data_IF_226457480468
#
_entry.id   IF_226457480468
#
_cell.length_a   1.000
_cell.length_b   1.000
_cell.length_c   1.000
_cell.angle_alpha   90.00
_cell.angle_beta   90.00
_cell.angle_gamma   90.00
#
_symmetry.space_group_name_H-M   'P 1'
#
loop_
_entity.id
_entity.type
_entity.pdbx_description
1 polymer ?
#
# COMPACT_ATOMS: atom_id res chain seq x y z
N UNK A 1 -17.96 -23.81 3.68
CA UNK A 1 -17.67 -22.54 4.32
C UNK A 1 -18.95 -22.43 5.48
N UNK A 2 -18.46 -22.15 6.54
CA UNK A 2 -19.01 -21.94 7.83
C UNK A 2 -20.01 -20.14 7.42
N UNK A 3 -21.13 -20.21 7.67
CA UNK A 3 -21.71 -18.68 7.26
C UNK A 3 -21.47 -17.47 8.23
N UNK A 4 -21.30 -16.23 7.68
CA UNK A 4 -20.90 -15.46 8.84
C UNK A 4 -22.24 -15.08 9.52
N UNK A 5 -23.63 -14.86 9.50
CA UNK A 5 -24.71 -14.81 10.10
C UNK A 5 -26.08 -16.07 10.12
N UNK A 6 -25.86 -16.59 11.30
CA UNK A 6 -27.05 -17.09 11.20
C UNK A 6 -28.36 -17.54 12.24
N UNK A 7 -29.58 -16.95 11.16
CA UNK A 7 -30.75 -16.36 11.86
C UNK A 7 -30.52 -14.93 12.77
N UNK A 8 -30.45 -14.32 10.93
CA UNK A 8 -29.99 -12.96 11.32
C UNK A 8 -28.96 -12.18 12.28
N UNK A 9 -27.71 -13.70 13.37
CA UNK A 9 -27.28 -13.35 14.49
C UNK A 9 -25.56 -13.04 13.64
N UNK A 10 -25.23 -12.27 14.18
CA UNK A 10 -23.27 -12.67 13.18
C UNK A 10 -22.76 -14.25 14.32
N UNK A 11 -21.94 -14.72 13.71
CA UNK A 11 -21.86 -16.40 13.86
C UNK A 11 -20.90 -16.44 14.43
N UNK A 12 -19.92 -17.21 15.23
CA UNK A 12 -18.78 -17.76 15.68
C UNK A 12 -18.11 -17.12 14.75
N UNK A 13 -17.70 -17.77 13.87
CA UNK A 13 -17.13 -17.18 12.42
C UNK A 13 -17.05 -15.87 11.99
N UNK A 14 -17.98 -15.36 12.08
CA UNK A 14 -18.06 -13.25 11.62
C UNK A 14 -17.36 -12.91 13.24
N UNK A 15 -17.44 -13.64 14.07
CA UNK A 15 -16.43 -12.39 15.21
C UNK A 15 -15.06 -13.11 15.34
N UNK A 16 -14.77 -14.27 14.82
CA UNK A 16 -13.29 -14.76 14.46
C UNK A 16 -12.90 -13.82 13.42
N UNK A 17 -13.28 -13.36 12.70
CA UNK A 17 -13.24 -12.64 11.35
C UNK A 17 -12.81 -11.35 11.79
N UNK A 18 -14.05 -11.23 12.79
CA UNK A 18 -13.90 -9.62 13.37
C UNK A 18 -12.63 -9.43 14.50
N UNK A 19 -12.34 -10.11 14.99
CA UNK A 19 -11.21 -10.31 16.05
C UNK A 19 -9.83 -10.45 15.11
N UNK A 20 -10.01 -11.17 13.93
CA UNK A 20 -8.65 -11.09 13.33
C UNK A 20 -8.11 -9.34 12.81
N UNK A 21 -9.26 -9.15 12.32
CA UNK A 21 -9.37 -7.31 11.64
C UNK A 21 -8.93 -6.68 12.91
N UNK A 22 -9.86 -6.60 14.17
CA UNK A 22 -9.43 -5.44 15.06
C UNK A 22 -8.43 -5.51 15.66
N UNK A 23 -7.85 -6.44 15.27
CA UNK A 23 -5.89 -6.89 16.08
C UNK A 23 -4.85 -6.17 15.16
N UNK A 24 -5.55 -5.54 13.73
CA UNK A 24 -4.24 -5.38 13.16
C UNK A 24 -4.64 -3.82 12.86
N UNK A 25 -3.19 -3.50 13.04
CA UNK A 25 -2.91 -1.89 13.10
C UNK A 25 -3.66 -1.01 12.24
N UNK A 26 -3.92 0.15 12.71
CA UNK A 26 -4.45 0.83 11.67
C UNK A 26 -3.81 0.99 10.46
N UNK A 27 -2.82 1.07 10.11
CA UNK A 27 -2.12 0.96 8.90
C UNK A 27 -2.57 -0.04 7.98
N UNK A 28 -2.79 -1.40 8.56
CA UNK A 28 -2.95 -2.49 7.70
C UNK A 28 -4.64 -2.51 7.69
N UNK A 29 -5.68 -2.32 7.51
CA UNK A 29 -6.78 -2.00 7.51
C UNK A 29 -6.45 -0.63 5.92
N UNK A 30 -5.96 -0.01 6.33
CA UNK A 30 -5.64 1.09 5.08
C UNK A 30 -4.72 0.76 3.75
N UNK A 31 -3.94 -0.29 4.36
CA UNK A 31 -2.84 -1.13 3.35
C UNK A 31 -4.12 -2.08 2.62
N UNK A 32 -5.16 -2.73 3.17
CA UNK A 32 -6.29 -3.40 2.60
C UNK A 32 -6.55 -2.52 1.48
N UNK A 33 -7.67 -1.33 2.43
CA UNK A 33 -8.26 -1.03 1.37
C UNK A 33 -7.43 0.05 0.08
N UNK A 34 -6.21 0.21 0.46
CA UNK A 34 -5.92 0.85 -1.10
C UNK A 34 -5.55 -0.02 -1.84
N UNK A 35 -5.08 -1.44 -1.64
CA UNK A 35 -5.04 -2.73 -2.61
C UNK A 35 -6.77 -3.05 -3.18
N UNK A 36 -7.43 -2.77 -2.57
CA UNK A 36 -8.76 -3.12 -3.16
C UNK A 36 -9.29 -1.84 -4.17
N UNK A 37 -8.55 -0.91 -4.04
CA UNK A 37 -9.32 0.73 -4.87
C UNK A 37 -8.46 0.26 -5.93
N UNK A 38 -7.30 -0.56 -5.79
CA UNK A 38 -6.55 -0.56 -7.49
C UNK A 38 -7.07 -1.55 -8.22
N UNK A 39 -8.64 -1.92 -7.68
CA UNK A 39 -9.21 -2.73 -9.15
C UNK A 39 -10.56 -1.88 -9.81
N UNK A 40 -10.54 -2.07 -11.03
CA UNK A 40 -11.53 -1.25 -11.54
C UNK A 40 -12.91 -2.32 -11.16
N UNK A 41 -12.97 -2.95 -11.04
CA UNK A 41 -13.97 -4.12 -10.23
C UNK A 41 -13.56 -5.08 -9.26
N UNK A 42 -14.75 -5.10 -7.62
CA UNK A 42 -14.26 -5.87 -6.67
C UNK A 42 -14.30 -7.27 -6.88
N UNK A 43 -13.31 -8.42 -7.13
CA UNK A 43 -12.78 -9.43 -7.25
C UNK A 43 -13.62 -10.20 -6.10
N UNK A 44 -14.10 -11.50 -6.43
CA UNK A 44 -14.60 -12.14 -5.56
C UNK A 44 -13.35 -13.29 -5.29
N UNK A 45 -12.35 -13.01 -3.86
CA UNK A 45 -11.18 -13.46 -3.24
C UNK A 45 -11.52 -14.01 -2.28
N UNK A 46 -10.78 -14.95 -1.65
CA UNK A 46 -10.57 -15.18 -0.33
C UNK A 46 -9.91 -14.48 0.62
N UNK A 47 -10.52 -14.77 1.66
CA UNK A 47 -9.47 -14.25 2.60
C UNK A 47 -7.63 -13.94 2.91
N UNK A 48 -7.70 -15.09 2.24
CA UNK A 48 -6.11 -15.76 2.00
C UNK A 48 -5.32 -14.50 1.25
N UNK A 49 -6.22 -14.76 0.14
CA UNK A 49 -5.40 -14.11 -1.73
C UNK A 49 -6.06 -12.74 -1.06
N UNK A 50 -7.01 -12.35 -0.18
CA UNK A 50 -7.13 -10.37 -0.46
C UNK A 50 -5.77 -9.92 0.62
N UNK A 51 -5.30 -10.77 1.91
CA UNK A 51 -4.22 -10.42 2.39
C UNK A 51 -2.60 -10.74 1.63
N UNK A 52 -2.41 -11.79 1.32
CA UNK A 52 -1.03 -11.93 0.47
C UNK A 52 -0.81 -10.91 -0.78
N UNK A 53 -2.29 -10.53 -1.37
CA UNK A 53 -2.72 -9.62 -2.25
C UNK A 53 -1.87 -7.70 -1.88
N UNK A 54 -2.33 -7.63 -0.99
CA UNK A 54 -2.40 -6.52 -0.13
C UNK A 54 -1.20 -6.82 0.51
N UNK A 55 -0.33 -7.79 1.28
CA UNK A 55 0.84 -7.50 1.80
C UNK A 55 2.13 -7.12 0.05
N UNK A 56 1.93 -7.96 -0.75
CA UNK A 56 2.34 -7.44 -1.83
C UNK A 56 2.38 -6.69 -2.42
N UNK A 57 1.14 -5.67 -3.29
CA UNK A 57 0.63 -4.41 -3.92
C UNK A 57 1.83 -3.56 -2.45
N UNK A 58 1.49 -3.37 -1.44
CA UNK A 58 1.76 -2.42 -0.60
C UNK A 58 3.38 -2.83 -0.39
N UNK A 59 4.51 -3.90 -0.53
CA UNK A 59 5.76 -3.88 -0.89
C UNK A 59 5.99 -2.61 -2.54
N UNK A 60 4.99 -3.62 -3.21
CA UNK A 60 5.35 -2.99 -4.96
C UNK A 60 5.67 -1.16 -4.98
N UNK A 61 4.51 -1.09 -3.92
CA UNK A 61 4.29 0.40 -4.06
C UNK A 61 4.96 1.28 -3.09
N UNK A 62 5.95 0.91 -2.46
CA UNK A 62 7.29 1.28 -1.46
C UNK A 62 8.25 1.42 -2.54
N UNK A 63 8.76 0.25 -2.68
CA UNK A 63 9.66 0.08 -3.77
C UNK A 63 9.43 0.67 -4.78
N UNK A 64 8.31 0.95 -5.57
CA UNK A 64 8.34 2.12 -6.63
C UNK A 64 8.73 3.98 -5.73
N UNK A 65 7.66 4.25 -4.74
CA UNK A 65 8.29 5.17 -4.17
C UNK A 65 9.57 5.72 -3.52
N UNK A 66 10.12 3.89 -3.01
CA UNK A 66 11.81 4.76 -3.05
C UNK A 66 12.29 5.03 -3.85
N UNK A 67 12.55 4.55 -5.17
CA UNK A 67 13.01 4.03 -5.95
C UNK A 67 12.95 5.68 -7.24
N UNK A 68 12.02 6.17 -7.25
CA UNK A 68 11.19 7.47 -7.24
C UNK A 68 11.99 8.75 -6.61
N UNK A 69 11.96 8.62 -5.16
CA UNK A 69 12.95 9.11 -4.30
C UNK A 69 14.90 9.14 -4.83
N UNK A 70 14.79 8.16 -5.16
CA UNK A 70 16.01 7.66 -5.51
C UNK A 70 16.72 7.99 -6.89
N UNK A 71 15.61 8.90 -7.62
CA UNK A 71 16.20 9.28 -8.79
C UNK A 71 16.88 10.70 -8.59
N UNK A 72 18.42 10.78 -8.65
CA UNK A 72 18.92 11.91 -9.02
C UNK A 72 18.26 12.85 -8.83
N UNK A 73 17.89 14.32 -7.83
CA UNK A 73 17.86 15.37 -7.91
C UNK A 73 18.95 15.79 -9.34
N UNK A 74 18.36 16.29 -10.41
CA UNK A 74 19.52 16.80 -11.66
C UNK A 74 19.77 18.45 -10.98
N UNK A 75 21.69 17.84 -10.66
CA UNK A 75 22.01 19.12 -9.91
C UNK A 75 22.00 20.05 -11.20
N UNK A 76 21.36 20.83 -10.39
CA UNK A 76 22.00 22.41 -11.14
C UNK A 76 23.13 22.24 -11.46
N UNK A 77 24.02 22.33 -12.48
CA UNK A 77 25.11 22.50 -12.46
C UNK A 77 25.70 24.01 -12.27
N UNK A 78 26.04 24.21 -10.75
CA UNK A 78 26.35 26.16 -10.61
C UNK A 78 27.16 26.63 -12.21
N UNK A 79 26.46 27.38 -12.62
CA UNK A 79 26.97 27.78 -13.37
C UNK A 79 28.06 28.98 -13.17
N UNK A 80 29.21 28.79 -12.63
CA UNK A 80 30.43 29.31 -12.41
C UNK A 80 31.43 29.02 -13.30
N UNK A 81 31.24 30.14 -14.28
CA UNK A 81 32.31 30.29 -15.50
C UNK A 81 33.51 30.85 -14.74
N UNK A 82 34.44 29.95 -14.64
CA UNK A 82 35.87 30.47 -14.01
C UNK A 82 36.59 31.84 -15.06
N UNK A 83 36.12 31.84 -16.32
CA UNK A 83 36.28 32.80 -17.32
C UNK A 83 35.75 34.05 -16.69
N UNK A 84 34.96 33.84 -16.11
CA UNK A 84 34.24 35.83 -15.62
C UNK A 84 35.10 36.41 -14.14
N UNK A 85 36.26 35.37 -13.94
CA UNK A 85 36.87 35.85 -12.42
C UNK A 85 38.57 36.52 -13.32
N UNK A 86 38.98 35.71 -14.36
CA UNK A 86 40.09 36.32 -15.22
C UNK A 86 39.88 38.08 -15.59
N UNK A 87 38.49 38.14 -16.12
CA UNK A 87 38.20 39.99 -16.60
C UNK A 87 38.82 40.91 -15.74
N UNK A 88 39.51 41.12 -14.65
CA UNK A 88 40.10 42.02 -13.75
C UNK A 88 41.04 42.78 -14.03
#
# INVERSE_FOLDING_TARGET
>A
MNPLFEGGRPSKTFWRLRAFFNKQDDSRLDNILLYLQSFDRYPVMSLTTLIEGADKFNRESKWQNDRAEAKPIKKEEPLYNIDSFLEL
#
